data_IF_379057440210
#
_entry.id   IF_379057440210
#
_cell.length_a   1.000
_cell.length_b   1.000
_cell.length_c   1.000
_cell.angle_alpha   90.00
_cell.angle_beta   90.00
_cell.angle_gamma   90.00
#
_symmetry.space_group_name_H-M   'P 1'
#
loop_
_entity.id
_entity.type
_entity.pdbx_description
1 polymer ?
#
# COMPACT_ATOMS: atom_id res chain seq x y z
N UNK A 1 -0.99 -11.01 21.36
CA UNK A 1 -0.82 -9.53 22.17
C UNK A 1 0.46 -8.81 21.77
N UNK A 2 1.61 -9.51 21.61
CA UNK A 2 2.66 -8.40 20.51
C UNK A 2 1.93 -7.94 19.40
N UNK A 3 1.38 -9.29 18.12
CA UNK A 3 1.28 -8.29 16.93
C UNK A 3 -0.25 -6.85 17.39
N UNK A 4 -0.71 -7.22 18.95
CA UNK A 4 -1.89 -6.22 18.69
C UNK A 4 -0.63 -4.45 18.62
N UNK A 5 0.56 -4.78 19.99
CA UNK A 5 1.56 -3.90 20.32
C UNK A 5 1.62 -3.28 19.14
N UNK A 6 2.25 -3.81 18.39
CA UNK A 6 3.37 -3.67 17.07
C UNK A 6 2.21 -3.17 16.08
N UNK A 7 1.25 -3.67 16.02
CA UNK A 7 -0.52 -2.85 14.76
C UNK A 7 -0.45 -1.53 15.53
N UNK A 8 -0.87 -1.25 16.87
CA UNK A 8 -1.00 -0.29 17.23
C UNK A 8 0.52 1.33 17.11
N UNK A 9 1.52 0.18 17.54
CA UNK A 9 2.74 1.18 17.07
C UNK A 9 3.29 1.55 15.91
N UNK A 10 2.93 0.58 14.63
CA UNK A 10 2.27 0.94 13.15
C UNK A 10 1.55 2.23 13.18
N UNK A 11 0.70 1.76 13.36
CA UNK A 11 -0.71 2.69 13.02
C UNK A 11 -0.02 4.46 13.89
N UNK A 12 0.87 4.34 15.01
CA UNK A 12 1.13 5.89 15.46
C UNK A 12 2.38 6.59 14.55
N UNK A 13 3.27 5.24 14.39
CA UNK A 13 3.90 5.92 12.80
C UNK A 13 4.01 6.33 11.78
N UNK A 14 2.61 5.65 11.31
CA UNK A 14 2.26 5.64 9.87
C UNK A 14 1.69 7.19 10.45
N UNK A 15 0.88 7.69 11.16
CA UNK A 15 0.43 8.82 11.59
C UNK A 15 1.58 10.30 11.38
N UNK A 16 2.74 9.80 12.47
CA UNK A 16 3.77 10.69 12.64
C UNK A 16 4.47 10.44 11.46
N UNK A 17 4.74 9.79 10.40
CA UNK A 17 5.28 9.94 8.57
C UNK A 17 4.08 10.65 8.01
N UNK A 18 2.79 10.66 8.17
CA UNK A 18 1.95 11.61 7.68
C UNK A 18 2.46 13.04 8.24
N UNK A 19 2.27 13.32 8.97
CA UNK A 19 2.56 14.90 10.15
C UNK A 19 4.17 15.15 8.88
N UNK A 20 4.85 14.37 9.02
CA UNK A 20 6.21 14.80 8.73
C UNK A 20 6.31 15.05 7.25
N UNK A 21 5.35 14.36 6.65
CA UNK A 21 5.50 14.40 5.16
C UNK A 21 6.72 13.47 4.69
N UNK A 22 7.04 12.22 5.24
CA UNK A 22 7.60 11.43 5.33
C UNK A 22 7.41 9.98 4.77
N UNK A 23 7.33 9.39 3.55
CA UNK A 23 6.83 8.42 2.56
C UNK A 23 7.44 7.03 3.11
N UNK A 24 8.69 7.47 3.96
CA UNK A 24 9.38 6.03 4.64
C UNK A 24 9.08 5.39 6.09
N UNK A 25 8.70 6.86 6.16
CA UNK A 25 7.81 6.39 7.91
C UNK A 25 6.82 6.19 7.56
N UNK A 26 5.69 6.73 6.60
CA UNK A 26 4.41 6.34 6.39
C UNK A 26 4.43 5.08 6.04
N UNK A 27 5.51 4.44 4.75
CA UNK A 27 5.45 2.62 4.39
C UNK A 27 5.43 1.90 5.75
N UNK A 28 6.39 2.64 6.71
CA UNK A 28 6.94 1.22 7.79
C UNK A 28 5.56 1.06 8.46
N UNK A 29 4.73 2.15 8.43
CA UNK A 29 3.41 2.01 9.25
C UNK A 29 2.33 1.65 8.85
N UNK A 30 2.10 0.90 7.34
CA UNK A 30 1.61 0.28 6.73
C UNK A 30 1.58 -1.04 6.88
N UNK A 31 2.80 -1.56 7.87
CA UNK A 31 2.84 -2.93 8.03
C UNK A 31 1.78 -3.50 9.04
N UNK A 32 1.20 -4.59 9.01
CA UNK A 32 -0.33 -4.66 10.24
C UNK A 32 0.25 -6.66 9.44
N UNK A 33 0.83 -6.78 10.92
CA UNK A 33 1.25 -8.28 11.05
C UNK A 33 -0.27 -9.08 11.48
N UNK A 34 -1.52 -8.66 11.95
CA UNK A 34 -2.58 -9.04 12.75
C UNK A 34 -3.65 -9.40 11.38
N UNK A 35 -4.03 -8.38 10.52
CA UNK A 35 -5.14 -8.53 9.40
C UNK A 35 -4.55 -8.59 7.96
N UNK A 36 -3.32 -7.94 7.78
CA UNK A 36 -3.07 -7.92 6.27
C UNK A 36 -2.90 -9.50 5.74
N UNK A 37 -1.62 -10.24 6.71
CA UNK A 37 -1.31 -11.59 5.88
C UNK A 37 -2.81 -12.69 5.91
N UNK A 38 -3.93 -12.58 6.57
CA UNK A 38 -5.01 -13.46 6.26
C UNK A 38 -6.07 -12.74 5.08
N UNK A 39 -5.87 -11.03 4.56
CA UNK A 39 -6.38 -10.74 3.27
C UNK A 39 -5.41 -10.60 2.47
N UNK A 40 -4.69 -10.94 2.50
CA UNK A 40 -3.19 -11.37 1.05
C UNK A 40 -3.33 -12.29 0.10
N UNK A 41 -3.96 -13.18 1.48
CA UNK A 41 -3.91 -14.91 1.12
C UNK A 41 -5.33 -14.58 0.01
N UNK A 42 -6.63 -14.08 0.46
CA UNK A 42 -7.55 -13.91 -0.84
C UNK A 42 -6.93 -13.23 -2.14
N UNK A 43 -5.61 -12.52 -2.18
CA UNK A 43 -5.97 -11.92 -3.58
C UNK A 43 -4.41 -12.40 -4.15
N UNK A 44 -5.41 -13.11 -5.35
CA UNK A 44 -4.48 -13.82 -6.50
C UNK A 44 -3.19 -13.00 -6.83
N UNK A 45 -1.66 -13.23 -6.92
CA UNK A 45 -0.63 -12.05 -7.25
C UNK A 45 -0.08 -11.40 -6.03
N UNK A 46 -0.73 -11.41 -4.93
CA UNK A 46 -0.34 -10.54 -4.37
C UNK A 46 1.09 -10.14 -3.54
N UNK A 47 1.55 -11.14 -3.43
CA UNK A 47 2.78 -11.35 -2.82
C UNK A 47 3.63 -10.99 -4.39
N UNK A 48 3.80 -11.42 -5.35
CA UNK A 48 4.48 -10.61 -6.66
C UNK A 48 4.39 -8.93 -7.09
N UNK A 49 3.17 -8.68 -6.48
CA UNK A 49 2.51 -7.00 -6.85
C UNK A 49 3.32 -6.52 -5.83
N UNK A 50 3.20 -6.48 -4.61
CA UNK A 50 3.91 -6.40 -3.10
C UNK A 50 5.43 -6.21 -3.22
N UNK A 51 5.95 -7.18 -3.92
CA UNK A 51 7.81 -6.85 -4.33
C UNK A 51 8.27 -6.68 -5.36
N UNK A 52 7.55 -6.53 -6.52
CA UNK A 52 7.00 -5.60 -7.87
C UNK A 52 7.08 -4.00 -7.66
N UNK A 53 6.29 -3.67 -6.65
CA UNK A 53 6.43 -2.49 -5.97
C UNK A 53 7.12 -1.72 -5.12
N UNK A 54 7.83 -2.66 -4.31
CA UNK A 54 9.17 -2.21 -3.32
C UNK A 54 10.18 -1.95 -4.42
N UNK A 55 10.34 -3.06 -5.41
CA UNK A 55 11.65 -2.79 -6.13
C UNK A 55 11.62 -1.57 -7.24
N UNK A 56 10.53 -1.11 -7.36
CA UNK A 56 10.13 -0.03 -8.52
C UNK A 56 9.84 1.02 -7.53
N UNK A 57 10.01 1.53 -6.44
CA UNK A 57 10.69 2.60 -4.93
C UNK A 57 9.30 2.42 -4.41
N UNK A 58 8.54 1.83 -4.03
CA UNK A 58 7.22 2.30 -3.11
C UNK A 58 7.97 2.00 -2.36
N UNK A 59 7.30 2.56 -0.73
CA UNK A 59 7.96 2.96 0.91
C UNK A 59 7.21 1.96 1.28
N UNK A 60 5.82 1.27 0.87
CA UNK A 60 5.32 0.66 1.70
C UNK A 60 4.24 0.43 1.09
N UNK A 61 3.53 -1.06 0.95
CA UNK A 61 2.60 -1.82 0.30
C UNK A 61 1.56 -2.51 1.12
N UNK A 62 0.14 -2.51 0.92
CA UNK A 62 -1.22 -2.69 1.87
C UNK A 62 -2.23 -3.14 1.51
N UNK A 63 -2.81 -3.81 1.51
CA UNK A 63 -4.25 -4.69 1.18
C UNK A 63 -5.12 -2.52 1.91
N UNK A 64 -5.51 -2.82 0.59
CA UNK A 64 -6.68 -1.49 0.70
C UNK A 64 -8.00 -1.85 1.60
N UNK A 65 -8.51 -1.68 2.72
CA UNK A 65 -9.65 -1.54 2.77
C UNK A 65 -9.64 -2.80 3.32
N UNK A 66 -10.46 -3.81 2.67
CA UNK A 66 -11.28 -4.85 3.05
C UNK A 66 -10.88 -6.13 1.46
N UNK A 67 -10.38 -5.23 0.68
CA UNK A 67 -9.51 -5.46 -0.66
C UNK A 67 -10.93 -5.72 -1.85
N UNK A 68 -10.44 -6.31 -3.01
CA UNK A 68 -9.23 -6.52 -3.57
C UNK A 68 -7.89 -5.48 -3.97
N UNK A 69 -8.25 -4.80 -3.71
CA UNK A 69 -7.29 -3.13 -4.13
C UNK A 69 -6.36 -3.38 -3.20
N UNK A 70 -4.97 -3.06 -3.67
CA UNK A 70 -3.67 -3.21 -3.27
C UNK A 70 -3.18 -1.24 -3.30
N UNK A 71 -2.95 -0.77 -2.01
CA UNK A 71 -2.38 0.51 -1.75
C UNK A 71 -0.83 0.85 -1.65
N UNK A 72 0.33 1.29 -2.45
CA UNK A 72 1.22 1.60 -2.32
C UNK A 72 1.66 3.07 -1.82
N UNK A 73 2.19 3.28 -1.12
CA UNK A 73 3.03 4.67 -0.95
C UNK A 73 4.01 4.89 -1.59
N UNK A 74 4.80 6.09 -1.75
CA UNK A 74 5.62 6.29 -2.88
C UNK A 74 6.02 7.74 -2.57
N UNK A 75 7.37 8.22 -2.95
CA UNK A 75 7.13 9.76 -3.76
C UNK A 75 6.70 10.02 -4.64
N UNK A 76 6.64 11.40 -5.14
CA UNK A 76 6.02 11.64 -5.98
C UNK A 76 6.15 10.52 -7.61
N UNK A 77 7.91 11.00 -7.62
CA UNK A 77 8.94 10.88 -8.61
C UNK A 77 8.40 9.41 -9.44
N UNK A 78 8.29 8.47 -8.30
CA UNK A 78 8.58 7.15 -8.46
C UNK A 78 6.59 6.15 -8.67
N UNK A 79 5.41 7.11 -8.45
CA UNK A 79 4.02 6.74 -9.14
C UNK A 79 4.06 5.84 -9.91
N UNK A 80 4.31 6.57 -11.38
CA UNK A 80 4.07 5.57 -12.47
C UNK A 80 4.74 5.02 -12.75
N UNK A 81 6.53 4.33 -12.12
CA UNK A 81 7.39 3.16 -12.47
C UNK A 81 6.37 2.17 -11.02
N UNK A 82 5.87 2.47 -9.72
CA UNK A 82 5.23 1.64 -9.04
C UNK A 82 4.11 1.57 -9.47
N UNK A 83 3.28 1.90 -10.25
CA UNK A 83 1.93 1.94 -10.68
C UNK A 83 1.73 0.86 -11.99
N UNK A 84 2.88 1.09 -12.64
CA UNK A 84 2.77 0.27 -13.75
C UNK A 84 3.50 -1.58 -13.50
N UNK A 85 4.58 -1.29 -12.67
CA UNK A 85 5.01 -2.55 -11.98
C UNK A 85 4.03 -3.29 -11.46
N UNK A 86 3.04 -2.84 -10.54
CA UNK A 86 1.80 -2.90 -10.31
C UNK A 86 1.04 -4.01 -11.18
N UNK A 87 0.35 -3.25 -11.77
CA UNK A 87 0.07 -3.58 -12.95
C UNK A 87 0.60 -4.97 -13.77
N UNK A 88 1.25 -4.25 -14.44
CA UNK A 88 2.52 -5.99 -14.96
C UNK A 88 2.20 -7.05 -14.23
N UNK A 89 2.40 -6.62 -12.81
CA UNK A 89 2.69 -8.38 -11.72
C UNK A 89 1.44 -8.61 -11.58
N UNK A 90 -0.02 -8.03 -12.08
CA UNK A 90 -1.77 -8.63 -11.86
C UNK A 90 -1.42 -9.54 -13.11
N UNK A 91 -0.84 -8.61 -14.16
CA UNK A 91 -1.24 -9.16 -15.51
C UNK A 91 -0.21 -10.37 -15.92
N UNK A 92 0.68 -10.57 -15.00
CA UNK A 92 1.62 -11.86 -14.89
C UNK A 92 0.76 -12.84 -14.16
N UNK A 93 0.15 -12.56 -13.29
CA UNK A 93 -0.72 -13.85 -12.22
C UNK A 93 -2.05 -13.58 -13.15
N UNK A 94 -1.93 -13.56 -14.33
CA UNK A 94 -3.61 -13.79 -15.23
C UNK A 94 -4.87 -12.78 -14.33
N UNK A 95 -4.53 -11.67 -13.60
CA UNK A 95 -5.61 -10.54 -13.30
C UNK A 95 -5.76 -9.32 -14.09
N UNK A 96 -6.82 -8.94 -14.19
CA UNK A 96 -6.74 -7.13 -14.88
C UNK A 96 -6.66 -6.71 -14.07
N UNK A 97 -5.93 -5.19 -14.32
CA UNK A 97 -5.71 -4.72 -13.16
C UNK A 97 -5.63 -3.34 -13.77
N UNK A 98 -6.15 -2.49 -12.53
CA UNK A 98 -6.37 -0.67 -12.98
C UNK A 98 -5.50 -0.15 -12.00
N UNK A 99 -4.54 0.67 -12.12
CA UNK A 99 -3.84 1.49 -11.14
C UNK A 99 -3.99 3.31 -11.23
N UNK A 100 -4.62 3.62 -9.83
CA UNK A 100 -4.95 4.99 -9.52
C UNK A 100 -3.99 5.88 -9.03
N UNK A 101 -3.15 6.90 -9.74
CA UNK A 101 -1.98 7.64 -9.17
C UNK A 101 -3.53 8.80 -8.50
N UNK A 102 -3.29 8.79 -6.87
CA UNK A 102 -4.01 10.26 -6.18
C UNK A 102 -3.43 10.82 -5.50
N UNK A 103 -3.55 11.48 -4.90
CA UNK A 103 -3.36 12.35 -3.68
C UNK A 103 -4.77 12.12 -2.41
N UNK A 104 -4.63 12.58 -0.93
CA UNK A 104 -5.33 12.74 -0.27
C UNK A 104 -6.22 13.93 -1.15
N UNK A 105 -7.37 13.89 -1.30
CA UNK A 105 -8.89 14.52 -1.36
C UNK A 105 -9.34 15.78 0.11
N UNK A 106 -9.64 17.04 -0.07
CA UNK A 106 -9.90 17.75 0.35
C UNK A 106 -11.58 17.59 1.45
N UNK A 107 -11.82 16.25 0.80
CA UNK A 107 -13.16 16.06 1.41
C UNK A 107 -14.29 15.95 0.72
N UNK A 108 -15.52 15.91 1.02
CA UNK A 108 -16.42 15.43 0.01
C UNK A 108 -16.93 17.13 -0.06
N UNK A 109 -17.69 17.53 -1.43
CA UNK A 109 -18.11 18.81 -1.76
C UNK A 109 -19.48 18.68 -2.67
N UNK A 110 -20.41 19.46 -2.42
CA UNK A 110 -21.53 19.61 -3.20
C UNK A 110 -21.07 20.17 -4.35
N UNK A 111 -21.40 19.78 -5.63
CA UNK A 111 -21.06 20.34 -6.82
C UNK A 111 -22.34 21.02 -6.92
#
# INVERSE_FOLDING_TARGET
MEELVETVGNAATLSVGMCQSDPVLVGRGMDDPLVTPARAELITGYAAVREAAFDAGATGVTVSGAGPSVLAACRAGDRRAVATAMVDAFEAADVEARAYQTRVSEGATIL
#
